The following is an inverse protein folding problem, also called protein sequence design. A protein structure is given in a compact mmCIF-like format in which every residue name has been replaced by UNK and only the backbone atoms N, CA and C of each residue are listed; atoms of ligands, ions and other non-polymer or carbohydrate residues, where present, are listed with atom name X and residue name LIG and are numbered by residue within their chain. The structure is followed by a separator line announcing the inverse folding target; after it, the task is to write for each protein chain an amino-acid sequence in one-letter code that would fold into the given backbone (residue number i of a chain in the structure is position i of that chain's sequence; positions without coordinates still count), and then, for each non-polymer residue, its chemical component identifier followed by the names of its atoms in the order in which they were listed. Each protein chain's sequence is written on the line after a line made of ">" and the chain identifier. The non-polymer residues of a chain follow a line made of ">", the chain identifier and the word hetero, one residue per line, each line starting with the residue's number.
data_IF_947613677159
#
_entry.id   IF_947613677159
#
_cell.length_a   1.000
_cell.length_b   1.000
_cell.length_c   1.000
_cell.angle_alpha   90.00
_cell.angle_beta   90.00
_cell.angle_gamma   90.00
#
_symmetry.space_group_name_H-M   'P 1'
#
loop_
_entity.id
_entity.type
_entity.pdbx_description
1 polymer ?
#
# COMPACT_ATOMS: atom_id res chain seq x y z
N UNK A 1 6.29 3.69 -10.14
CA UNK A 1 6.57 4.93 -8.92
C UNK A 1 7.82 5.13 -9.05
N UNK A 2 8.73 6.93 -8.59
CA UNK A 2 9.37 7.46 -8.33
C UNK A 2 9.64 7.03 -7.27
N UNK A 3 10.58 6.57 -6.88
CA UNK A 3 11.43 6.74 -5.20
C UNK A 3 13.01 6.40 -5.57
N UNK A 4 13.74 7.41 -4.13
CA UNK A 4 14.89 7.00 -4.09
C UNK A 4 15.10 5.48 -3.10
N UNK A 5 15.63 4.76 -3.35
CA UNK A 5 15.91 3.40 -2.71
C UNK A 5 16.56 3.23 -1.37
N UNK A 6 16.57 4.32 -0.60
CA UNK A 6 16.98 4.47 0.88
C UNK A 6 15.90 5.22 1.63
N UNK A 7 16.71 5.01 3.29
CA UNK A 7 15.81 5.41 4.28
C UNK A 7 15.79 7.47 4.48
N UNK A 8 14.48 8.03 4.93
CA UNK A 8 14.42 8.90 5.06
C UNK A 8 14.94 9.13 6.27
N UNK A 9 15.19 8.51 7.49
CA UNK A 9 15.81 8.79 9.01
C UNK A 9 17.02 7.87 8.84
N UNK A 10 17.77 8.91 9.62
CA UNK A 10 19.23 8.18 9.62
C UNK A 10 18.90 6.88 11.10
N UNK A 11 19.74 5.41 10.39
CA UNK A 11 19.73 4.13 11.96
C UNK A 11 21.09 4.27 11.14
N UNK A 12 21.71 3.28 12.60
CA UNK A 12 22.90 2.61 12.48
C UNK A 12 23.10 1.03 11.82
N UNK A 13 23.37 1.14 11.31
CA UNK A 13 23.27 -0.40 10.03
C UNK A 13 24.40 -1.50 10.86
N UNK A 14 24.59 -1.44 12.49
CA UNK A 14 25.50 -2.45 12.71
C UNK A 14 24.63 -3.77 13.20
N UNK A 15 23.75 -3.28 13.34
CA UNK A 15 22.77 -4.51 13.64
C UNK A 15 20.86 -4.34 12.87
N UNK A 16 20.02 -5.68 12.98
CA UNK A 16 18.97 -5.64 12.12
C UNK A 16 18.01 -4.73 13.43
N UNK A 17 18.89 -5.34 15.04
CA UNK A 17 18.24 -4.22 16.23
C UNK A 17 18.31 -2.82 15.73
N UNK A 18 19.41 -2.61 15.22
CA UNK A 18 19.96 -0.91 14.81
C UNK A 18 19.34 -0.20 13.67
N UNK A 19 18.62 -1.04 12.95
CA UNK A 19 17.75 -0.74 11.80
C UNK A 19 16.28 0.50 12.04
N UNK A 20 16.44 0.56 13.45
CA UNK A 20 15.47 2.12 13.77
C UNK A 20 15.93 3.18 13.50
N UNK A 21 14.84 4.08 13.92
CA UNK A 21 15.68 5.44 13.49
C UNK A 21 16.77 5.64 14.83
N UNK A 22 17.69 6.70 14.46
CA UNK A 22 18.13 7.17 15.81
C UNK A 22 17.33 8.36 16.45
N UNK A 23 17.47 7.54 18.06
CA UNK A 23 16.66 8.57 18.92
C UNK A 23 16.81 10.19 18.84
N UNK A 24 15.93 10.94 18.49
CA UNK A 24 16.25 12.20 18.75
C UNK A 24 16.63 13.51 17.26
N UNK A 25 16.77 12.03 16.46
CA UNK A 25 17.01 12.53 14.83
C UNK A 25 15.92 12.73 14.16
N UNK A 26 15.83 13.68 13.41
CA UNK A 26 15.07 14.16 12.55
C UNK A 26 14.95 13.53 11.29
N UNK A 27 13.35 12.79 10.97
CA UNK A 27 13.24 12.38 9.54
C UNK A 27 13.20 13.49 8.82
N UNK A 28 13.66 12.95 7.40
CA UNK A 28 14.02 13.75 6.32
C UNK A 28 12.59 14.47 6.13
N UNK A 29 12.65 15.81 5.61
CA UNK A 29 11.24 16.68 5.47
C UNK A 29 10.32 16.12 4.12
N UNK A 30 10.55 15.28 3.32
CA UNK A 30 9.71 14.96 2.27
C UNK A 30 9.75 13.49 2.13
N UNK A 31 9.10 12.60 2.86
CA UNK A 31 8.84 11.27 3.10
C UNK A 31 8.63 10.43 2.03
N UNK A 32 7.70 11.53 0.61
CA UNK A 32 7.31 10.72 -0.52
C UNK A 32 8.49 10.37 -1.33
N UNK A 33 9.29 10.78 -1.47
CA UNK A 33 10.27 10.39 -2.47
C UNK A 33 11.38 9.30 -2.17
N UNK A 34 11.42 8.59 -0.65
CA UNK A 34 11.80 7.75 -0.02
C UNK A 34 11.08 6.60 -0.24
N UNK A 35 11.79 5.13 -0.21
CA UNK A 35 11.56 3.84 -0.18
C UNK A 35 10.74 3.79 1.18
N UNK A 36 12.16 3.47 2.07
CA UNK A 36 11.75 3.18 3.40
C UNK A 36 11.82 4.01 4.22
N UNK A 37 11.43 4.09 5.47
CA UNK A 37 11.18 5.51 6.45
C UNK A 37 12.54 5.37 7.40
N UNK A 38 12.83 4.19 8.30
CA UNK A 38 14.11 3.38 8.88
C UNK A 38 14.82 2.30 7.60
N UNK A 39 15.82 1.29 8.50
CA UNK A 39 15.98 0.22 7.88
C UNK A 39 15.29 -0.78 7.29
N UNK A 40 14.15 -0.82 7.82
CA UNK A 40 13.09 -1.77 7.88
C UNK A 40 11.91 -1.70 7.22
N UNK A 41 11.17 -0.80 7.91
CA UNK A 41 10.14 -0.03 7.39
C UNK A 41 9.69 0.24 6.29
N UNK A 42 9.08 0.25 5.39
CA UNK A 42 8.41 0.88 4.21
C UNK A 42 8.03 2.83 4.31
N UNK A 43 8.08 3.86 3.62
CA UNK A 43 7.20 5.16 3.70
C UNK A 43 5.69 4.50 3.21
N UNK A 44 4.79 5.22 3.64
CA UNK A 44 3.52 5.39 3.08
C UNK A 44 3.39 5.55 1.95
N UNK A 45 4.16 6.16 1.28
CA UNK A 45 4.05 6.40 -0.24
C UNK A 45 4.19 4.82 -0.74
N UNK A 46 5.10 3.64 -0.39
CA UNK A 46 5.53 2.69 -1.33
C UNK A 46 4.87 0.83 -0.64
N UNK A 47 4.25 1.97 0.82
CA UNK A 47 3.01 1.09 1.20
C UNK A 47 1.74 1.13 0.28
N UNK A 48 1.62 2.38 0.09
CA UNK A 48 0.49 2.88 -0.50
C UNK A 48 0.13 2.27 -1.96
N UNK A 49 1.31 2.12 -2.52
CA UNK A 49 1.65 1.92 -4.05
C UNK A 49 1.74 -0.01 -4.28
N UNK A 50 2.05 -0.87 -3.36
CA UNK A 50 2.30 -2.09 -2.54
C UNK A 50 0.75 -2.51 -2.23
N UNK A 51 -0.25 -1.58 -1.35
CA UNK A 51 -2.07 -1.81 -1.15
C UNK A 51 -2.20 -1.90 -2.56
N UNK A 52 -1.83 -0.59 -2.90
CA UNK A 52 -2.83 -1.06 -4.20
C UNK A 52 -2.67 -2.20 -5.42
N UNK A 53 -1.70 -2.26 -5.56
CA UNK A 53 -1.27 -3.83 -6.02
C UNK A 53 -1.67 -5.32 -5.82
N UNK A 54 -1.31 -4.96 -4.52
CA UNK A 54 -2.33 -6.72 -3.66
C UNK A 54 -3.67 -6.37 -3.70
N UNK A 55 -4.20 -5.54 -3.95
CA UNK A 55 -5.48 -4.79 -3.75
C UNK A 55 -6.21 -5.41 -4.87
N UNK A 56 -6.12 -5.15 -5.97
CA UNK A 56 -6.43 -5.12 -7.22
C UNK A 56 -5.81 -5.10 -8.44
N UNK A 57 -4.47 -5.67 -8.39
CA UNK A 57 -3.74 -6.00 -9.82
C UNK A 57 -3.88 -7.11 -10.34
N UNK A 58 -3.92 -7.46 -11.53
CA UNK A 58 -4.05 -9.00 -12.73
C UNK A 58 -2.87 -9.31 -12.91
N UNK A 59 -1.78 -8.24 -12.49
CA UNK A 59 -0.54 -9.25 -12.80
C UNK A 59 -0.84 -10.48 -11.62
N UNK A 60 -0.13 -11.47 -12.54
CA UNK A 60 0.10 -12.51 -11.29
C UNK A 60 1.46 -12.56 -10.61
N UNK A 61 2.55 -11.43 -11.22
CA UNK A 61 3.92 -11.26 -10.31
C UNK A 61 3.42 -10.36 -9.30
N UNK A 62 2.43 -9.32 -9.44
CA UNK A 62 1.91 -8.49 -7.88
C UNK A 62 1.25 -9.25 -7.07
N UNK A 63 0.24 -9.99 -7.66
CA UNK A 63 -0.43 -10.69 -7.03
C UNK A 63 -1.19 -11.75 -7.05
N UNK A 64 -0.76 -12.74 -6.20
CA UNK A 64 -1.33 -14.44 -6.46
C UNK A 64 -1.48 -15.05 -5.52
N UNK A 65 -2.32 -16.02 -5.93
CA UNK A 65 -3.37 -16.61 -6.74
C UNK A 65 -4.00 -15.76 -7.55
N UNK A 66 -4.88 -14.76 -6.72
CA UNK A 66 -5.57 -13.59 -7.10
C UNK A 66 -5.05 -12.77 -6.30
N UNK A 67 -6.16 -11.25 -6.25
CA UNK A 67 -5.85 -9.68 -5.33
C UNK A 67 -7.08 -10.24 -3.96
N UNK A 68 -7.13 -8.91 -3.60
CA UNK A 68 -7.90 -9.19 -2.21
C UNK A 68 -9.47 -8.48 -2.60
N UNK A 69 -9.54 -7.96 -3.73
CA UNK A 69 -10.63 -7.58 -4.28
C UNK A 69 -11.94 -8.83 -4.56
N UNK A 70 -10.61 -10.04 -5.48
CA UNK A 70 -10.98 -10.98 -6.04
C UNK A 70 -11.97 -11.98 -4.68
N UNK A 71 -10.67 -12.06 -3.83
CA UNK A 71 -10.43 -12.70 -2.56
C UNK A 71 -12.02 -12.35 -1.51
N UNK A 72 -11.97 -11.19 -1.39
CA UNK A 72 -13.43 -10.59 -0.87
C UNK A 72 -15.18 -10.65 -1.85
N UNK A 73 -14.38 -11.30 -2.99
CA UNK A 73 -15.72 -11.27 -3.50
C UNK A 73 -16.23 -9.97 -3.68
N UNK A 74 -15.27 -8.97 -4.13
CA UNK A 74 -15.79 -7.41 -4.00
C UNK A 74 -16.12 -6.84 -5.01
N UNK A 75 -16.42 -7.58 -5.88
CA UNK A 75 -16.57 -7.56 -7.77
C UNK A 75 -18.04 -6.86 -7.80
N UNK A 76 -17.79 -5.46 -8.15
CA UNK A 76 -19.07 -4.16 -8.39
C UNK A 76 -19.71 -4.78 -9.53
N UNK A 77 -19.37 -5.71 -9.98
CA UNK A 77 -20.07 -6.22 -11.26
C UNK A 77 -21.35 -6.97 -10.13
N UNK A 78 -20.63 -8.13 -9.45
CA UNK A 78 -21.70 -8.75 -9.05
C UNK A 78 -22.88 -7.73 -7.97
N UNK A 79 -22.43 -6.53 -7.40
CA UNK A 79 -23.06 -5.70 -6.33
C UNK A 79 -24.01 -5.03 -7.20
N UNK A 80 -23.88 -4.97 -8.61
CA UNK A 80 -25.06 -4.09 -9.46
C UNK A 80 -26.19 -5.23 -10.50
N UNK A 81 -25.66 -6.38 -10.21
CA UNK A 81 -26.21 -7.56 -10.65
C UNK A 81 -27.63 -8.13 -9.87
N UNK A 82 -27.41 -7.83 -8.89
CA UNK A 82 -27.96 -8.29 -7.81
C UNK A 82 -28.99 -6.53 -7.20
N UNK A 83 -28.97 -6.17 -7.35
CA UNK A 83 -29.73 -4.56 -7.07
C UNK A 83 -31.11 -4.53 -7.70
N UNK A 84 -32.48 -4.91 -6.71
CA UNK A 84 -33.86 -4.71 -7.41
C UNK A 84 -33.68 -3.47 -8.37
N UNK A 85 -34.20 -3.39 -9.34
CA UNK A 85 -34.62 -1.98 -9.80
C UNK A 85 -35.43 -1.34 -8.78
N UNK A 86 -35.01 0.05 -8.75
CA UNK A 86 -36.07 1.05 -7.97
C UNK A 86 -36.98 0.94 -8.87
N UNK A 87 -38.16 -0.04 -9.02
CA UNK A 87 -39.38 1.01 -9.76
C UNK A 87 -39.38 2.39 -8.66
N UNK A 88 -39.75 3.50 -8.52
CA UNK A 88 -40.43 4.83 -8.38
C UNK A 88 -42.01 4.84 -8.74
N UNK A 89 -42.47 4.57 -8.18
CA UNK A 89 -43.98 4.46 -7.87
C UNK A 89 -44.18 6.18 -7.32
N UNK A 90 -44.52 6.76 -8.49
CA UNK A 90 -45.12 8.12 -8.59
C UNK A 90 -46.42 7.97 -7.54
N UNK A 91 -46.26 8.61 -6.38
CA UNK A 91 -47.52 9.17 -6.04
C UNK A 91 -47.78 10.41 -5.68
#
# INVERSE_FOLDING_TARGET
>A
LKLTNESCCFFNAASVTESLCVEGDEACPDRSIYAYYDGLHLTEKLYMHLSAKAYSSDLQTEAYPFNVEVLANLDISLMLTGAPSFHTHDQ
#
